data_IF_644235294841
#
_entry.id   IF_644235294841
#
_cell.length_a   1.000
_cell.length_b   1.000
_cell.length_c   1.000
_cell.angle_alpha   90.00
_cell.angle_beta   90.00
_cell.angle_gamma   90.00
#
_symmetry.space_group_name_H-M   'P 1'
#
loop_
_entity.id
_entity.type
_entity.pdbx_description
1 polymer ?
#
# COMPACT_ATOMS: atom_id res chain seq x y z
N UNK A 1 31.29 49.69 21.14
CA UNK A 1 31.41 48.28 20.32
C UNK A 1 32.55 48.08 19.38
N UNK A 2 33.16 47.25 20.90
CA UNK A 2 34.72 46.48 19.98
C UNK A 2 35.05 45.39 21.18
N UNK A 3 34.34 44.71 21.89
CA UNK A 3 33.72 43.02 22.80
C UNK A 3 32.95 41.72 22.32
N UNK A 4 32.40 42.26 20.97
CA UNK A 4 32.00 41.26 20.28
C UNK A 4 33.02 40.56 19.36
N UNK A 5 34.05 40.89 19.01
CA UNK A 5 35.04 40.26 18.46
C UNK A 5 36.27 39.24 19.32
N UNK A 6 36.14 38.96 19.84
CA UNK A 6 37.03 38.02 20.78
C UNK A 6 35.99 37.62 21.64
N UNK A 7 34.85 36.82 21.17
CA UNK A 7 34.34 36.20 21.46
C UNK A 7 33.88 34.28 20.70
N UNK A 8 34.26 33.72 21.06
CA UNK A 8 34.60 32.17 20.21
C UNK A 8 32.71 32.20 20.33
N UNK A 9 31.64 32.76 20.69
CA UNK A 9 30.49 32.95 20.02
C UNK A 9 30.36 33.26 18.95
N UNK A 10 30.61 33.75 18.10
CA UNK A 10 30.42 34.14 16.68
C UNK A 10 30.92 32.59 15.52
N UNK A 11 31.72 31.52 16.31
CA UNK A 11 31.55 30.27 14.88
C UNK A 11 29.84 29.77 15.84
N UNK A 12 29.47 29.78 16.73
CA UNK A 12 28.39 29.09 17.08
C UNK A 12 26.59 30.14 16.23
N UNK A 13 26.87 31.23 16.13
CA UNK A 13 25.83 31.62 15.01
C UNK A 13 25.48 30.98 13.81
N UNK A 14 27.53 31.04 13.12
CA UNK A 14 27.53 30.22 11.86
C UNK A 14 26.69 29.36 11.95
N UNK A 15 27.24 27.92 13.03
CA UNK A 15 26.87 26.70 13.15
C UNK A 15 25.97 26.74 13.13
N UNK A 16 24.57 27.66 14.42
CA UNK A 16 23.43 27.56 14.42
C UNK A 16 22.93 28.02 12.90
N UNK A 17 23.08 28.94 12.55
CA UNK A 17 22.30 29.18 11.15
C UNK A 17 22.86 28.04 9.88
N UNK A 18 23.57 27.54 9.98
CA UNK A 18 23.48 26.08 9.23
C UNK A 18 22.74 24.71 9.78
N UNK A 19 22.69 24.40 10.78
CA UNK A 19 22.09 23.07 11.85
C UNK A 19 21.15 23.69 12.13
N UNK A 20 20.28 24.57 12.00
CA UNK A 20 18.73 24.76 12.19
C UNK A 20 18.25 25.14 11.28
N UNK A 21 18.11 25.38 10.13
CA UNK A 21 17.78 24.45 8.59
C UNK A 21 18.04 23.03 8.24
N UNK A 22 19.26 22.57 8.32
CA UNK A 22 19.39 21.16 8.32
C UNK A 22 18.44 20.15 9.26
N UNK A 23 18.51 21.16 10.63
CA UNK A 23 17.62 19.98 11.38
C UNK A 23 16.25 19.83 11.22
N UNK A 24 15.19 21.39 10.54
CA UNK A 24 14.37 21.45 10.28
C UNK A 24 13.80 20.44 9.15
N UNK A 25 14.80 20.44 8.13
CA UNK A 25 15.21 19.67 6.72
C UNK A 25 14.69 18.14 6.94
N UNK A 26 15.62 17.52 8.25
CA UNK A 26 15.65 16.16 8.22
C UNK A 26 14.25 15.93 9.08
N UNK A 27 13.49 16.93 10.21
CA UNK A 27 12.13 17.17 10.48
C UNK A 27 11.66 16.89 8.99
N UNK A 28 10.99 17.31 8.79
CA UNK A 28 10.14 17.63 7.58
C UNK A 28 10.59 16.60 6.39
N UNK A 29 11.71 15.35 6.04
CA UNK A 29 11.82 14.46 5.66
C UNK A 29 11.42 13.08 6.70
N UNK A 30 11.64 13.07 7.86
CA UNK A 30 11.27 12.14 9.03
C UNK A 30 9.55 12.20 8.51
N UNK A 31 8.62 13.42 8.41
CA UNK A 31 7.16 13.21 8.25
C UNK A 31 7.17 12.71 6.88
N UNK A 32 7.54 13.18 5.69
CA UNK A 32 7.28 12.15 4.67
C UNK A 32 7.55 10.75 4.60
N UNK A 33 8.58 9.91 5.01
CA UNK A 33 9.02 9.17 5.39
C UNK A 33 7.51 8.37 6.71
N UNK A 34 7.22 8.75 7.47
CA UNK A 34 6.21 8.46 8.18
C UNK A 34 5.20 8.52 7.54
N UNK A 35 4.56 9.03 6.53
CA UNK A 35 3.78 9.21 5.86
C UNK A 35 3.32 8.06 4.37
N UNK A 36 4.53 8.03 3.68
CA UNK A 36 4.92 6.86 3.06
C UNK A 36 4.72 5.79 3.82
N UNK A 37 5.14 5.43 4.60
CA UNK A 37 4.55 4.09 5.78
C UNK A 37 3.35 3.74 5.62
N UNK A 38 3.25 4.89 6.71
CA UNK A 38 1.65 4.76 6.38
C UNK A 38 0.81 4.26 6.02
N UNK A 39 0.52 4.89 4.21
CA UNK A 39 -0.15 4.60 3.24
C UNK A 39 0.57 3.18 2.79
N UNK A 40 1.41 2.74 3.25
CA UNK A 40 1.65 1.24 2.93
C UNK A 40 0.92 0.73 3.49
N UNK A 41 1.34 0.60 4.81
CA UNK A 41 0.61 0.03 5.60
C UNK A 41 -1.25 -0.06 5.52
N UNK A 42 -1.55 1.07 5.22
CA UNK A 42 -2.82 0.90 4.73
C UNK A 42 -3.48 0.55 3.54
N UNK A 43 -2.09 0.04 2.55
CA UNK A 43 -2.06 -0.46 1.24
C UNK A 43 -2.72 -1.78 1.63
N UNK A 44 -1.89 -2.40 2.23
CA UNK A 44 -1.25 -3.59 2.50
C UNK A 44 -2.95 -4.08 3.50
N UNK A 45 -3.48 -3.26 4.53
CA UNK A 45 -4.15 -4.26 5.07
C UNK A 45 -6.03 -3.97 4.19
N UNK A 46 -5.64 -3.07 3.20
CA UNK A 46 -7.10 -3.42 2.07
C UNK A 46 -6.62 -4.12 1.40
N UNK A 47 -5.56 -4.45 1.07
CA UNK A 47 -5.22 -5.79 0.17
C UNK A 47 -5.88 -6.84 0.34
N UNK A 48 -5.40 -7.03 1.87
CA UNK A 48 -5.52 -8.32 2.81
C UNK A 48 -7.25 -8.15 2.90
N UNK A 49 -8.32 -7.50 3.00
CA UNK A 49 -9.39 -7.15 3.13
C UNK A 49 -10.16 -7.36 2.49
N UNK A 50 -9.57 -7.59 1.17
CA UNK A 50 -9.67 -7.14 -0.59
C UNK A 50 -9.91 -8.67 -1.07
N UNK A 51 -8.50 -9.40 -0.74
CA UNK A 51 -8.26 -10.85 -1.02
C UNK A 51 -9.19 -11.61 0.11
N UNK A 52 -9.49 -11.45 1.29
CA UNK A 52 -10.61 -12.18 1.90
C UNK A 52 -12.25 -11.86 1.72
N UNK A 53 -12.18 -11.04 1.39
CA UNK A 53 -13.70 -10.67 0.83
C UNK A 53 -14.13 -11.35 -0.85
N UNK A 54 -13.07 -11.43 -1.23
CA UNK A 54 -13.08 -11.96 -2.30
C UNK A 54 -12.74 -13.67 -2.49
N UNK A 55 -11.81 -13.94 -1.69
CA UNK A 55 -11.67 -15.46 -1.28
C UNK A 55 -13.04 -16.23 -0.69
N UNK A 56 -13.97 -15.21 0.31
CA UNK A 56 -15.23 -16.08 0.90
C UNK A 56 -16.16 -16.34 -0.38
N UNK A 57 -16.14 -16.02 -1.24
CA UNK A 57 -17.08 -16.24 -2.42
C UNK A 57 -16.34 -17.13 -3.41
N UNK A 58 -15.57 -17.94 -3.25
CA UNK A 58 -14.71 -19.17 -3.99
C UNK A 58 -14.56 -20.19 -3.36
N UNK A 59 -16.62 -20.46 -3.48
CA UNK A 59 -16.74 -21.93 -3.14
C UNK A 59 -16.65 -23.15 -3.81
N UNK A 60 -16.17 -22.78 -5.18
CA UNK A 60 -16.22 -24.06 -6.00
C UNK A 60 -17.44 -23.80 -7.29
N UNK A 61 -18.33 -23.18 -7.08
CA UNK A 61 -19.34 -22.92 -8.19
C UNK A 61 -18.88 -22.07 -9.37
N UNK A 62 -19.29 -22.29 -10.54
CA UNK A 62 -18.93 -22.03 -11.73
C UNK A 62 -19.28 -20.15 -12.01
N UNK A 63 -20.78 -19.77 -11.20
CA UNK A 63 -20.67 -18.70 -10.55
C UNK A 63 -19.58 -17.61 -9.35
N UNK A 64 -18.43 -18.43 -9.03
CA UNK A 64 -17.97 -17.39 -7.56
C UNK A 64 -17.09 -16.74 -8.09
N UNK A 65 -16.39 -16.69 -9.24
CA UNK A 65 -15.67 -15.65 -9.73
C UNK A 65 -16.57 -14.00 -9.94
N UNK A 66 -17.66 -14.56 -10.30
CA UNK A 66 -18.24 -13.18 -10.46
C UNK A 66 -18.55 -12.28 -9.19
N UNK A 67 -19.07 -13.72 -8.55
CA UNK A 67 -19.64 -13.17 -6.98
C UNK A 67 -18.19 -12.68 -6.20
N UNK A 68 -17.09 -13.20 -6.44
CA UNK A 68 -15.66 -12.47 -5.77
C UNK A 68 -15.33 -11.26 -6.41
N UNK A 69 -15.79 -11.05 -8.19
CA UNK A 69 -15.44 -9.98 -8.30
C UNK A 69 -16.75 -8.52 -7.68
N UNK A 70 -17.92 -9.08 -7.28
CA UNK A 70 -18.47 -8.25 -6.85
C UNK A 70 -18.21 -7.69 -5.84
N UNK A 71 -17.66 -8.88 -4.46
CA UNK A 71 -17.61 -8.71 -3.23
C UNK A 71 -16.35 -7.80 -3.00
N UNK A 72 -14.99 -7.68 -4.19
CA UNK A 72 -14.17 -6.98 -4.01
C UNK A 72 -14.74 -5.68 -4.57
N UNK A 73 -15.53 -5.04 -5.15
CA UNK A 73 -16.37 -4.03 -5.58
C UNK A 73 -17.20 -2.91 -5.19
N UNK A 74 -17.85 -3.96 -3.83
CA UNK A 74 -18.81 -3.76 -3.22
C UNK A 74 -19.05 -3.99 -1.75
N UNK A 75 -17.83 -4.98 -0.80
CA UNK A 75 -18.29 -5.53 0.42
C UNK A 75 -17.22 -5.11 1.03
N UNK A 76 -16.33 -3.99 0.60
CA UNK A 76 -15.14 -3.79 1.19
C UNK A 76 -14.45 -2.18 0.72
N UNK A 77 -14.85 -1.30 2.03
CA UNK A 77 -13.91 0.01 1.34
C UNK A 77 -13.10 0.41 2.01
N UNK A 78 -11.58 0.87 2.00
CA UNK A 78 -10.88 0.45 2.63
C UNK A 78 -10.27 2.20 2.03
N UNK A 79 -9.97 3.11 2.90
CA UNK A 79 -9.11 4.34 2.76
C UNK A 79 -7.80 4.42 3.09
N UNK A 80 -7.05 5.32 2.43
CA UNK A 80 -5.89 5.49 2.86
C UNK A 80 -5.47 6.61 3.05
N UNK A 81 -4.22 7.10 3.86
CA UNK A 81 -3.53 9.00 3.53
C UNK A 81 -1.94 8.70 3.50
N UNK A 82 -1.72 9.84 2.24
CA UNK A 82 -0.77 10.01 2.14
C UNK A 82 -0.19 11.39 2.45
N UNK A 83 -1.28 12.24 2.72
CA UNK A 83 -1.54 13.33 2.39
C UNK A 83 -2.38 14.39 3.27
N UNK A 84 -2.42 15.71 4.10
CA UNK A 84 -2.71 16.29 4.50
C UNK A 84 -4.13 17.13 4.09
N UNK A 85 -4.06 17.06 2.95
CA UNK A 85 -5.21 17.54 2.21
C UNK A 85 -6.27 17.16 1.93
N UNK A 86 -7.53 17.69 2.45
CA UNK A 86 -8.76 16.83 1.94
C UNK A 86 -8.90 15.70 2.89
N UNK A 87 -10.26 15.22 2.57
CA UNK A 87 -10.85 14.25 2.96
C UNK A 87 -9.87 12.63 2.87
N UNK A 88 -9.93 11.70 3.36
CA UNK A 88 -9.50 10.22 3.10
C UNK A 88 -9.59 9.70 1.56
N UNK A 89 -9.01 9.29 0.87
CA UNK A 89 -9.00 8.69 -0.33
C UNK A 89 -9.64 7.31 -0.57
N UNK A 90 -10.49 6.81 -0.76
CA UNK A 90 -11.16 5.34 -0.95
C UNK A 90 -10.45 4.73 -1.95
N UNK A 91 -9.64 3.75 -1.51
CA UNK A 91 -9.65 2.65 -2.66
C UNK A 91 -10.48 1.81 -3.55
N UNK A 92 -10.26 2.18 -5.06
CA UNK A 92 -11.60 2.26 -5.86
C UNK A 92 -10.90 0.82 -6.69
N UNK A 93 -11.39 0.01 -7.21
CA UNK A 93 -11.16 -0.90 -8.24
C UNK A 93 -10.18 -0.49 -8.76
N UNK A 94 -10.28 0.74 -9.33
CA UNK A 94 -8.83 1.03 -10.49
C UNK A 94 -7.30 1.33 -9.67
N UNK A 95 -7.42 0.91 -8.52
CA UNK A 95 -5.79 0.57 -7.49
C UNK A 95 -5.72 -0.52 -7.38
N UNK A 96 -6.50 -2.01 -7.91
CA UNK A 96 -6.56 -3.11 -7.31
C UNK A 96 -6.04 -3.88 -8.48
N UNK A 97 -5.31 -5.22 -8.49
CA UNK A 97 -4.97 -5.79 -9.32
C UNK A 97 -5.31 -7.71 -8.54
N UNK A 98 -6.16 -8.24 -9.22
CA UNK A 98 -6.41 -9.50 -8.82
C UNK A 98 -6.02 -10.40 -10.09
N UNK A 99 -6.14 -11.93 -9.42
CA UNK A 99 -5.37 -13.06 -10.41
C UNK A 99 -6.19 -14.17 -9.27
N UNK A 100 -7.30 -15.05 -10.24
CA UNK A 100 -7.70 -15.82 -9.75
C UNK A 100 -6.49 -17.21 -10.35
N UNK A 101 -6.44 -18.24 -8.95
CA UNK A 101 -5.52 -19.69 -9.18
C UNK A 101 -6.74 -20.68 -9.74
N UNK A 102 -6.94 -21.41 -10.50
CA UNK A 102 -7.11 -22.77 -10.84
C UNK A 102 -6.67 -24.22 -10.27
N UNK A 103 -5.11 -23.99 -9.75
CA UNK A 103 -4.55 -24.85 -9.21
C UNK A 103 -3.50 -24.88 -8.62
N UNK A 104 -2.48 -25.16 -7.64
CA UNK A 104 -1.11 -24.80 -6.97
C UNK A 104 -0.06 -25.75 -7.69
N UNK A 105 1.38 -24.86 -7.87
CA UNK A 105 2.06 -25.67 -8.12
C UNK A 105 2.60 -26.78 -7.39
N UNK A 106 3.09 -27.91 -7.67
CA UNK A 106 3.32 -29.48 -6.36
C UNK A 106 4.62 -28.69 -5.50
N UNK A 107 5.17 -27.97 -5.72
CA UNK A 107 6.19 -27.43 -4.29
C UNK A 107 5.85 -25.79 -3.85
N UNK A 108 5.85 -25.73 -2.64
CA UNK A 108 5.58 -23.95 -2.34
C UNK A 108 6.77 -23.76 -2.81
N UNK A 109 7.90 -23.96 -2.82
CA UNK A 109 9.05 -22.89 -3.69
C UNK A 109 8.78 -22.72 -5.08
N UNK A 110 7.72 -23.16 -5.84
CA UNK A 110 8.07 -23.24 -7.35
C UNK A 110 6.47 -22.39 -7.77
N UNK A 111 7.12 -20.68 -8.24
CA UNK A 111 6.92 -19.97 -9.32
C UNK A 111 5.06 -20.99 -9.78
N UNK A 112 4.45 -19.39 -9.15
CA UNK A 112 3.33 -19.95 -9.92
C UNK A 112 2.94 -19.76 -11.74
N UNK A 113 2.95 -20.79 -12.25
CA UNK A 113 2.88 -20.80 -13.58
C UNK A 113 1.80 -20.03 -14.51
N UNK A 114 1.82 -20.18 -15.65
CA UNK A 114 0.76 -19.86 -16.50
C UNK A 114 -0.73 -20.67 -16.39
N UNK A 115 -0.17 -21.85 -16.33
CA UNK A 115 -1.32 -22.76 -16.50
C UNK A 115 -1.86 -23.28 -14.76
N UNK A 116 -1.32 -22.26 -13.91
CA UNK A 116 -2.08 -22.18 -12.86
C UNK A 116 -3.07 -21.16 -12.41
N UNK A 117 -2.85 -20.28 -13.48
CA UNK A 117 -3.89 -18.73 -13.33
C UNK A 117 -5.56 -19.01 -14.45
N UNK A 118 -5.96 -18.54 -13.98
CA UNK A 118 -7.76 -18.97 -14.59
C UNK A 118 -7.17 -17.34 -15.76
N UNK A 119 -7.71 -17.76 -16.87
CA UNK A 119 -7.47 -16.69 -18.36
C UNK A 119 -8.94 -16.57 -18.62
N UNK A 120 -9.82 -17.41 -18.19
CA UNK A 120 -11.43 -17.31 -18.22
C UNK A 120 -12.21 -17.35 -17.74
N UNK A 121 -12.35 -16.26 -17.04
CA UNK A 121 -13.39 -16.09 -15.68
C UNK A 121 -14.70 -16.32 -15.39
N UNK A 122 -15.28 -17.09 -16.73
CA UNK A 122 -16.57 -17.08 -16.61
C UNK A 122 -16.38 -19.11 -17.16
N UNK A 123 -15.87 -19.09 -18.19
CA UNK A 123 -16.07 -20.83 -18.15
C UNK A 123 -15.23 -21.63 -17.49
N UNK A 124 -13.81 -20.98 -17.42
CA UNK A 124 -13.10 -21.89 -16.17
C UNK A 124 -13.72 -21.71 -14.74
N UNK A 125 -14.24 -21.11 -14.33
CA UNK A 125 -14.67 -20.63 -12.60
C UNK A 125 -15.10 -22.61 -11.98
N UNK A 126 -15.36 -23.00 -12.81
CA UNK A 126 -15.96 -24.46 -11.62
C UNK A 126 -14.84 -25.34 -11.93
N UNK A 127 -13.61 -25.24 -12.76
CA UNK A 127 -12.60 -26.24 -13.02
C UNK A 127 -11.48 -26.08 -12.00
N UNK A 128 -11.40 -24.89 -11.01
CA UNK A 128 -10.74 -24.79 -9.98
C UNK A 128 -10.51 -25.48 -9.17
N UNK A 129 -9.43 -25.76 -8.56
CA UNK A 129 -9.34 -27.41 -7.63
C UNK A 129 -9.58 -26.78 -6.01
#
# INVERSE_FOLDING_TARGET
>A
VRTFWHDQRGIALILVSVMLPAIIGFALLTIDMSRANNLHNDLQKGADAFAIAGAAELDGNPDAIIRSDRAIANLVDNTYKFSNAGPMPTLTNAGITRRYLRSLPPNDTDAIRVQDVITDEVDDAGEAE
#
